data_IF_551639214722
#
_entry.id   IF_551639214722
#
_cell.length_a   1.000
_cell.length_b   1.000
_cell.length_c   1.000
_cell.angle_alpha   90.00
_cell.angle_beta   90.00
_cell.angle_gamma   90.00
#
_symmetry.space_group_name_H-M   'P 1'
#
loop_
_entity.id
_entity.type
_entity.pdbx_description
1 polymer ?
#
# COMPACT_ATOMS: atom_id res chain seq x y z
N UNK A 1 38.54 -9.76 32.59
CA UNK A 1 38.02 -11.27 32.36
C UNK A 1 36.91 -11.09 31.98
N UNK A 2 36.86 -11.27 30.61
CA UNK A 2 35.36 -10.62 29.57
C UNK A 2 34.25 -11.87 29.99
N UNK A 3 33.30 -11.66 31.37
CA UNK A 3 32.05 -12.62 31.64
C UNK A 3 30.83 -11.77 31.64
N UNK A 4 30.54 -10.76 31.11
CA UNK A 4 29.51 -9.71 31.01
C UNK A 4 28.81 -9.46 29.90
N UNK A 5 28.62 -9.91 28.51
CA UNK A 5 28.59 -9.12 27.61
C UNK A 5 28.22 -10.06 26.85
N UNK A 6 27.81 -11.86 27.24
CA UNK A 6 26.95 -12.21 26.27
C UNK A 6 25.78 -12.93 26.69
N UNK A 7 24.35 -12.01 27.33
CA UNK A 7 23.23 -12.26 27.47
C UNK A 7 22.14 -11.32 26.99
N UNK A 8 22.54 -10.56 25.94
CA UNK A 8 20.93 -9.73 25.76
C UNK A 8 21.09 -9.98 24.33
N UNK A 9 21.25 -10.87 23.33
CA UNK A 9 20.66 -11.12 21.96
C UNK A 9 19.53 -10.80 21.93
N UNK A 10 19.44 -9.32 21.62
CA UNK A 10 18.74 -9.41 19.96
C UNK A 10 17.31 -10.11 19.64
N UNK A 11 16.32 -9.23 20.53
CA UNK A 11 15.16 -9.68 19.63
C UNK A 11 14.83 -8.81 19.08
N UNK A 12 15.27 -8.46 17.50
CA UNK A 12 15.24 -8.46 16.11
C UNK A 12 14.03 -8.60 16.05
N UNK A 13 13.00 -8.78 16.60
CA UNK A 13 11.73 -8.63 15.48
C UNK A 13 12.07 -8.46 14.16
N UNK A 14 12.97 -9.23 13.06
CA UNK A 14 12.53 -9.49 12.05
C UNK A 14 11.32 -9.68 11.55
N UNK A 15 10.40 -8.58 11.52
CA UNK A 15 8.98 -8.75 10.96
C UNK A 15 8.83 -8.73 9.33
N UNK A 16 9.24 -9.77 9.00
CA UNK A 16 9.18 -10.40 7.76
C UNK A 16 7.73 -10.14 7.41
N UNK A 17 7.41 -8.97 7.46
CA UNK A 17 6.30 -9.23 5.79
C UNK A 17 6.46 -10.34 5.08
N UNK A 18 6.32 -11.85 5.66
CA UNK A 18 6.01 -12.95 4.84
C UNK A 18 4.62 -12.64 4.36
N UNK A 19 4.41 -13.21 3.04
CA UNK A 19 3.50 -12.89 2.35
C UNK A 19 2.92 -11.41 2.57
N UNK A 20 2.44 -10.55 1.60
CA UNK A 20 1.07 -9.70 1.26
C UNK A 20 0.02 -10.12 1.71
N UNK A 21 -0.88 -10.18 2.96
CA UNK A 21 -2.04 -10.53 2.93
C UNK A 21 -2.87 -10.34 1.30
N UNK A 22 -3.76 -11.28 0.95
CA UNK A 22 -4.49 -11.32 -0.41
C UNK A 22 -5.33 -10.14 0.14
N UNK A 23 -5.69 -9.51 0.70
CA UNK A 23 -6.51 -8.85 1.16
C UNK A 23 -5.52 -7.62 0.93
N UNK A 24 -4.09 -7.44 1.63
CA UNK A 24 -3.61 -6.49 1.63
C UNK A 24 -2.83 -5.61 -0.34
N UNK A 25 -2.93 -7.01 -1.20
CA UNK A 25 -2.75 -6.57 -2.44
C UNK A 25 -4.59 -6.52 -2.94
N UNK A 26 -5.31 -6.65 -2.61
CA UNK A 26 -6.81 -6.58 -3.12
C UNK A 26 -6.78 -4.86 -2.88
N UNK A 27 -6.72 -5.03 -1.32
CA UNK A 27 -6.89 -3.04 -0.95
C UNK A 27 -5.97 -2.41 -1.87
N UNK A 28 -4.52 -2.67 -2.11
CA UNK A 28 -3.98 -1.86 -3.32
C UNK A 28 -4.43 -1.31 -4.36
N UNK A 29 -4.49 -2.55 -4.69
CA UNK A 29 -4.99 -2.84 -6.51
C UNK A 29 -6.33 -1.65 -6.80
N UNK A 30 -7.36 -1.84 -5.71
CA UNK A 30 -8.44 -1.03 -5.76
C UNK A 30 -8.58 0.25 -5.47
N UNK A 31 -7.48 1.10 -4.71
CA UNK A 31 -7.25 2.07 -4.53
C UNK A 31 -6.29 2.61 -5.71
N UNK A 32 -4.96 2.21 -6.10
CA UNK A 32 -4.72 2.38 -7.19
C UNK A 32 -5.49 2.37 -8.68
N UNK A 33 -6.48 1.71 -8.42
CA UNK A 33 -7.20 2.04 -9.70
C UNK A 33 -8.51 2.99 -9.69
N UNK A 34 -8.55 3.65 -8.57
CA UNK A 34 -9.08 5.05 -8.22
C UNK A 34 -8.23 6.10 -8.40
N UNK A 35 -6.78 5.68 -8.10
CA UNK A 35 -5.82 6.67 -8.48
C UNK A 35 -5.52 7.03 -9.67
N UNK A 36 -5.87 6.06 -10.23
CA UNK A 36 -5.20 6.12 -11.85
C UNK A 36 -6.47 6.45 -12.46
N UNK A 37 -7.78 6.38 -12.05
CA UNK A 37 -8.91 7.12 -12.86
C UNK A 37 -9.08 8.49 -12.68
N UNK A 38 -8.90 9.07 -11.29
CA UNK A 38 -8.31 10.44 -10.90
C UNK A 38 -7.36 11.15 -12.49
N UNK A 39 -6.22 10.42 -12.38
CA UNK A 39 -5.05 10.83 -12.83
C UNK A 39 -5.56 10.91 -14.36
N UNK A 40 -6.39 10.02 -14.57
CA UNK A 40 -6.75 9.78 -16.48
C UNK A 40 -8.00 10.92 -16.78
N UNK A 41 -8.77 11.34 -15.53
CA UNK A 41 -9.74 12.91 -15.85
C UNK A 41 -8.56 14.10 -15.56
N UNK A 42 -7.78 14.06 -15.13
CA UNK A 42 -6.80 15.17 -15.16
C UNK A 42 -7.02 15.77 -14.04
N UNK A 43 -7.59 15.20 -12.69
CA UNK A 43 -7.60 15.91 -10.87
C UNK A 43 -6.37 16.41 -11.08
N UNK A 44 -6.27 17.41 -10.22
CA UNK A 44 -5.02 17.62 -9.90
C UNK A 44 -4.81 16.59 -8.18
N UNK A 45 -3.17 16.58 -8.00
CA UNK A 45 -2.82 15.88 -7.45
C UNK A 45 -3.08 16.15 -5.85
N UNK A 46 -3.07 17.65 -5.92
CA UNK A 46 -3.18 18.16 -4.50
C UNK A 46 -4.94 17.50 -3.98
N UNK A 47 -5.75 16.97 -4.46
CA UNK A 47 -7.19 16.72 -4.04
C UNK A 47 -6.98 14.85 -3.56
N UNK A 48 -6.05 14.62 -4.65
CA UNK A 48 -5.76 13.08 -4.73
C UNK A 48 -5.69 12.58 -3.30
N UNK A 49 -5.12 13.43 -2.68
CA UNK A 49 -5.03 12.48 -0.88
C UNK A 49 -6.45 12.59 -0.12
N UNK A 50 -7.07 13.75 -0.60
CA UNK A 50 -8.70 13.48 0.27
C UNK A 50 -9.46 12.50 -0.42
N UNK A 51 -9.39 12.27 -1.74
CA UNK A 51 -9.88 11.58 -2.81
C UNK A 51 -10.14 10.10 -2.19
N UNK A 52 -8.87 9.86 -2.19
CA UNK A 52 -8.09 8.82 -1.83
C UNK A 52 -8.33 7.90 -0.65
N UNK A 53 -8.33 9.20 0.51
CA UNK A 53 -8.59 8.51 1.54
C UNK A 53 -10.48 8.35 1.73
N UNK A 54 -10.97 9.37 1.63
CA UNK A 54 -13.06 8.84 0.99
C UNK A 54 -12.77 7.38 0.46
N UNK A 55 -12.14 7.39 -0.60
CA UNK A 55 -12.54 5.87 -0.95
C UNK A 55 -11.73 4.42 0.18
N UNK A 56 -10.37 5.04 0.89
CA UNK A 56 -10.60 3.70 1.78
C UNK A 56 -11.69 3.68 3.01
N UNK A 57 -12.63 4.65 3.21
CA UNK A 57 -13.86 4.86 3.87
C UNK A 57 -14.67 3.48 3.14
N UNK A 58 -14.94 3.28 1.94
CA UNK A 58 -16.04 2.91 1.30
C UNK A 58 -15.79 1.49 0.89
N UNK A 59 -14.23 1.30 1.31
CA UNK A 59 -13.45 0.05 0.74
C UNK A 59 -14.11 -1.08 2.38
N UNK A 60 -14.36 -0.76 3.42
CA UNK A 60 -14.86 -1.44 4.51
C UNK A 60 -15.73 -2.50 4.23
N UNK A 61 -16.56 -1.86 3.61
CA UNK A 61 -17.85 -2.60 2.74
C UNK A 61 -17.69 -4.23 2.13
N UNK A 62 -16.62 -4.01 1.83
CA UNK A 62 -15.81 -4.90 0.89
C UNK A 62 -14.82 -6.03 1.69
N UNK A 63 -13.92 -5.30 2.57
CA UNK A 63 -12.79 -6.33 3.18
C UNK A 63 -13.11 -5.92 4.66
N UNK A 64 -14.21 -5.36 5.13
CA UNK A 64 -14.15 -5.46 6.91
C UNK A 64 -13.40 -4.14 7.49
N UNK A 65 -14.20 -3.67 8.63
CA UNK A 65 -13.28 -2.52 9.22
C UNK A 65 -12.01 -2.44 9.47
N UNK A 66 -11.28 -3.42 9.70
CA UNK A 66 -9.90 -3.39 9.49
C UNK A 66 -9.12 -2.72 8.58
N UNK A 67 -9.92 -3.13 7.01
CA UNK A 67 -9.09 -2.53 6.20
C UNK A 67 -9.14 -1.22 5.90
N UNK A 68 -9.49 -0.28 6.46
CA UNK A 68 -9.33 1.21 6.28
C UNK A 68 -8.17 2.04 7.00
N UNK A 69 -8.00 0.61 7.83
CA UNK A 69 -6.27 1.17 8.31
C UNK A 69 -5.57 0.69 7.30
N UNK A 70 -5.32 -0.42 7.07
CA UNK A 70 -4.52 -1.23 6.01
C UNK A 70 -4.54 -0.13 4.79
N UNK A 71 -5.53 0.50 3.92
CA UNK A 71 -5.58 1.27 3.06
C UNK A 71 -5.34 2.74 2.91
N UNK A 72 -5.40 3.70 4.48
CA UNK A 72 -4.64 4.65 4.48
C UNK A 72 -2.79 4.56 4.94
N UNK A 73 -2.57 3.44 5.66
CA UNK A 73 -1.58 3.04 5.20
C UNK A 73 -0.55 2.95 4.05
N UNK A 74 -1.03 2.56 2.95
CA UNK A 74 -0.49 1.96 1.78
C UNK A 74 -0.75 3.39 0.62
N UNK A 75 -1.81 4.49 1.22
CA UNK A 75 -2.08 5.78 0.78
C UNK A 75 -0.76 7.07 1.33
N UNK A 76 -0.83 6.59 2.26
CA UNK A 76 0.57 7.38 3.06
C UNK A 76 1.81 7.24 2.73
N UNK A 77 2.10 5.91 2.45
CA UNK A 77 3.36 5.18 1.82
C UNK A 77 3.55 5.90 0.08
N UNK A 78 2.61 5.92 0.23
CA UNK A 78 2.64 6.19 -1.98
C UNK A 78 2.35 7.08 -2.62
N UNK A 79 1.68 7.89 -1.95
CA UNK A 79 0.71 9.44 -2.57
C UNK A 79 1.56 10.80 -3.18
N UNK A 80 2.74 10.76 -2.54
CA UNK A 80 3.80 11.47 -3.07
C UNK A 80 4.52 11.56 -4.41
N UNK A 81 4.09 9.96 -4.74
CA UNK A 81 4.69 9.53 -6.30
C UNK A 81 3.72 9.07 -7.11
N UNK A 82 2.54 8.55 -6.59
CA UNK A 82 1.47 7.94 -7.88
C UNK A 82 1.25 8.52 -8.96
N UNK A 83 0.71 9.95 -9.09
CA UNK A 83 0.97 10.27 -10.27
C UNK A 83 2.45 10.35 -10.81
N UNK A 84 3.75 10.56 -10.59
CA UNK A 84 5.08 10.38 -11.65
C UNK A 84 4.62 8.87 -11.79
N UNK A 85 4.18 7.92 -10.80
CA UNK A 85 4.20 6.78 -11.76
C UNK A 85 3.29 6.24 -12.77
N UNK A 86 2.13 7.08 -12.64
CA UNK A 86 1.53 6.81 -14.02
C UNK A 86 1.37 7.90 -14.90
N UNK A 87 2.47 8.96 -14.87
CA UNK A 87 3.03 9.30 -16.00
C UNK A 87 4.25 8.49 -16.63
N UNK A 88 4.80 8.19 -16.01
CA UNK A 88 5.98 6.96 -16.59
C UNK A 88 5.14 5.58 -17.21
N UNK A 89 3.89 5.50 -16.80
CA UNK A 89 3.34 4.64 -17.79
C UNK A 89 2.86 3.22 -16.41
N UNK A 90 3.42 3.50 -15.49
CA UNK A 90 2.98 2.24 -14.20
C UNK A 90 1.56 1.92 -14.23
N UNK A 91 1.31 0.72 -13.93
CA UNK A 91 -0.03 0.15 -14.17
C UNK A 91 -0.28 0.14 -12.73
N UNK A 92 -1.84 -0.08 -11.72
CA UNK A 92 -2.02 -0.20 -10.11
C UNK A 92 -1.57 -1.08 -10.06
N UNK A 93 -1.53 -2.45 -10.69
CA UNK A 93 -0.58 -3.69 -10.10
C UNK A 93 0.65 -3.25 -9.69
N UNK A 94 1.60 -2.66 -10.81
CA UNK A 94 2.98 -2.37 -10.59
C UNK A 94 3.26 -1.67 -9.61
N UNK A 95 2.51 -0.74 -9.65
CA UNK A 95 2.38 0.11 -8.34
C UNK A 95 2.74 -0.17 -7.08
N UNK A 96 1.62 -1.16 -6.91
CA UNK A 96 1.42 -2.34 -5.90
C UNK A 96 2.27 -3.11 -4.99
N UNK A 97 2.93 -3.75 -6.43
CA UNK A 97 4.21 -5.15 -6.26
C UNK A 97 5.51 -3.59 -5.82
N UNK A 98 5.45 -2.71 -6.36
CA UNK A 98 6.73 -1.63 -6.35
C UNK A 98 6.43 -1.04 -4.03
N UNK A 99 5.08 -0.76 -3.86
CA UNK A 99 4.98 -0.42 -2.45
C UNK A 99 5.11 -2.06 -1.58
N UNK A 100 5.32 -3.27 -2.23
CA UNK A 100 5.46 -4.53 -1.44
C UNK A 100 4.00 -4.66 -1.05
N UNK A 101 2.84 -4.30 -0.97
CA UNK A 101 1.64 -4.89 -0.82
C UNK A 101 1.03 -5.48 -1.66
N UNK A 102 1.80 -6.15 -2.95
CA UNK A 102 1.12 -7.28 -3.92
C UNK A 102 3.07 -8.07 -3.64
N UNK A 103 2.95 -9.12 -4.02
CA UNK A 103 4.22 -10.42 -4.46
C UNK A 103 3.67 -10.51 -6.26
N UNK A 104 4.50 -11.07 -6.52
CA UNK A 104 5.11 -11.85 -7.98
C UNK A 104 3.59 -12.64 -8.20
N UNK A 105 3.30 -13.38 -7.36
CA UNK A 105 2.14 -14.33 -7.48
C UNK A 105 1.22 -13.78 -7.15
N UNK A 106 0.91 -12.70 -6.85
CA UNK A 106 -0.78 -11.92 -6.87
C UNK A 106 -0.88 -11.85 -8.40
N UNK A 107 -2.46 -12.33 -8.51
CA UNK A 107 -3.47 -11.67 -9.50
C UNK A 107 -3.93 -10.27 -8.95
N UNK A 108 -3.61 -9.31 -10.08
CA UNK A 108 -3.98 -8.31 -9.24
C UNK A 108 -5.45 -8.06 -10.56
N UNK A 109 -6.37 -7.53 -9.58
CA UNK A 109 -7.87 -7.59 -10.36
C UNK A 109 -7.40 -5.91 -11.76
#
# INVERSE_FOLDING_TARGET
>A
MFKFIIVLAICILFITKASADPTECGICSRIMIAAENNFKNGEPESTLLTDLTADCYSIAGFYGPSAISTCLQIINGSIDNIYKHFQAGMKPCDICKLAQSCTAADTCP
#
